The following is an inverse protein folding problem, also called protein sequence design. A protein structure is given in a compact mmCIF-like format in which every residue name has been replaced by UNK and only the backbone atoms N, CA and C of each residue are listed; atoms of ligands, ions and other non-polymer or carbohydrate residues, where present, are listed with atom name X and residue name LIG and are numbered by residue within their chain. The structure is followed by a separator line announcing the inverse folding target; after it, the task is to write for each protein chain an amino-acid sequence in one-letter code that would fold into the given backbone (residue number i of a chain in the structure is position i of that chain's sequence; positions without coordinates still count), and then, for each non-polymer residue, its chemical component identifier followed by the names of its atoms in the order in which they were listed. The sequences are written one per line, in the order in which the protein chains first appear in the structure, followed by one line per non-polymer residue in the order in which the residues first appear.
data_IF_115309092545
#
_entry.id   IF_115309092545
#
_cell.length_a   1.000
_cell.length_b   1.000
_cell.length_c   1.000
_cell.angle_alpha   90.00
_cell.angle_beta   90.00
_cell.angle_gamma   90.00
#
_symmetry.space_group_name_H-M   'P 1'
#
loop_
_entity.id
_entity.type
_entity.pdbx_description
1 polymer ?
#
# COMPACT_ATOMS: atom_id res chain seq x y z
N UNK A 1 63.49 33.84 -18.79
CA UNK A 1 61.81 33.97 -19.19
C UNK A 1 61.48 32.76 -18.89
N UNK A 2 60.53 33.14 -17.58
CA UNK A 2 59.47 32.74 -18.12
C UNK A 2 58.74 31.05 -18.42
N UNK A 3 57.72 30.73 -17.60
CA UNK A 3 56.98 29.83 -17.65
C UNK A 3 57.01 28.86 -18.78
N UNK A 4 56.27 27.19 -18.03
CA UNK A 4 54.82 26.77 -18.03
C UNK A 4 54.68 26.28 -17.41
N UNK A 5 54.45 25.69 -16.37
CA UNK A 5 53.56 24.64 -15.33
C UNK A 5 52.18 24.20 -16.41
N UNK A 6 52.21 22.69 -16.55
CA UNK A 6 50.85 22.18 -16.87
C UNK A 6 50.81 21.46 -15.96
N UNK A 7 49.79 21.94 -14.68
CA UNK A 7 48.91 20.98 -13.90
C UNK A 7 48.52 20.25 -14.52
N UNK A 8 48.31 18.35 -14.04
CA UNK A 8 47.56 17.50 -14.39
C UNK A 8 46.46 17.54 -13.63
N UNK A 9 45.34 17.91 -13.77
CA UNK A 9 44.26 18.14 -13.18
C UNK A 9 43.52 17.11 -13.26
N UNK A 10 43.58 15.63 -12.70
CA UNK A 10 42.59 14.48 -12.80
C UNK A 10 41.56 14.70 -12.32
N UNK A 11 40.62 15.35 -13.47
CA UNK A 11 38.63 15.66 -12.92
C UNK A 11 38.24 13.66 -12.67
N UNK A 12 38.42 13.46 -11.05
CA UNK A 12 37.32 12.62 -10.94
C UNK A 12 36.51 12.91 -10.74
N UNK A 13 35.71 12.22 -12.41
CA UNK A 13 34.37 12.59 -11.63
C UNK A 13 33.43 11.73 -11.47
N UNK A 14 33.13 11.84 -10.27
CA UNK A 14 32.09 11.67 -9.05
C UNK A 14 30.73 11.60 -10.24
N UNK A 15 30.66 10.57 -10.92
CA UNK A 15 29.12 10.33 -11.36
C UNK A 15 28.21 10.23 -10.12
N UNK A 16 27.71 11.51 -9.36
CA UNK A 16 26.42 11.47 -8.67
C UNK A 16 25.65 10.89 -9.47
N UNK A 17 24.99 9.77 -9.66
CA UNK A 17 23.75 9.45 -10.05
C UNK A 17 22.61 9.68 -9.17
N UNK A 18 22.29 11.02 -9.68
CA UNK A 18 20.99 11.75 -8.83
C UNK A 18 19.94 10.14 -8.96
N UNK A 19 19.96 9.15 -8.20
CA UNK A 19 18.56 8.77 -8.06
C UNK A 19 17.56 9.48 -8.27
N UNK A 20 16.81 9.20 -9.24
CA UNK A 20 15.58 9.79 -9.19
C UNK A 20 14.60 9.60 -7.95
N UNK A 21 14.25 10.48 -7.73
CA UNK A 21 13.42 10.38 -6.40
C UNK A 21 12.10 9.59 -6.62
N UNK A 22 11.87 8.50 -6.15
CA UNK A 22 10.64 7.50 -6.18
C UNK A 22 9.70 8.17 -5.70
N UNK A 23 8.30 8.57 -6.12
CA UNK A 23 6.73 8.96 -5.99
C UNK A 23 5.98 7.43 -6.13
N UNK A 24 5.23 8.10 -5.20
CA UNK A 24 4.07 6.76 -4.88
C UNK A 24 3.48 6.58 -6.48
N UNK A 25 3.45 7.55 -7.47
CA UNK A 25 2.99 6.96 -9.04
C UNK A 25 3.95 5.74 -9.51
N UNK A 26 5.59 6.01 -9.09
CA UNK A 26 6.50 4.79 -9.34
C UNK A 26 5.85 3.17 -8.82
N UNK A 27 5.73 3.38 -7.82
CA UNK A 27 4.93 2.08 -7.29
C UNK A 27 3.39 1.76 -7.71
N UNK A 28 2.52 2.66 -8.20
CA UNK A 28 1.68 2.16 -9.13
C UNK A 28 1.55 1.86 -10.15
N UNK A 29 2.53 2.63 -11.10
CA UNK A 29 3.56 1.95 -12.29
C UNK A 29 3.71 0.85 -11.89
N UNK A 30 4.70 0.46 -11.12
CA UNK A 30 5.23 -1.25 -10.85
C UNK A 30 4.03 -1.71 -10.46
N UNK A 31 3.10 -1.82 -10.32
CA UNK A 31 1.49 -2.42 -9.52
C UNK A 31 0.77 -3.03 -11.21
N UNK A 32 0.90 -1.90 -11.90
CA UNK A 32 0.09 -1.63 -13.48
C UNK A 32 0.80 -2.92 -14.21
N UNK A 33 2.07 -2.76 -14.20
CA UNK A 33 3.19 -3.88 -14.44
C UNK A 33 2.87 -5.27 -14.06
N UNK A 34 2.90 -5.20 -12.88
CA UNK A 34 2.26 -7.10 -11.97
C UNK A 34 1.57 -7.47 -12.49
N UNK A 35 -0.24 -6.03 -12.63
CA UNK A 35 -1.24 -6.80 -13.22
C UNK A 35 -1.31 -7.56 -14.59
N UNK A 36 -0.95 -6.43 -15.50
CA UNK A 36 -0.39 -6.69 -16.65
C UNK A 36 0.43 -8.17 -16.92
N UNK A 37 1.00 -8.47 -16.45
CA UNK A 37 2.00 -10.05 -16.38
C UNK A 37 1.08 -10.81 -16.07
N UNK A 38 0.30 -10.69 -15.19
CA UNK A 38 -0.39 -12.15 -14.95
C UNK A 38 -2.45 -12.20 -15.48
N UNK A 39 -1.13 -12.28 -17.43
CA UNK A 39 -2.39 -13.03 -17.79
C UNK A 39 -3.17 -14.17 -17.43
N UNK A 40 -3.83 -14.62 -17.18
CA UNK A 40 -4.78 -15.73 -16.25
C UNK A 40 -5.05 -16.60 -17.34
N UNK A 41 -5.57 -15.50 -19.19
CA UNK A 41 -6.18 -16.70 -19.82
C UNK A 41 -5.86 -15.93 -21.74
N UNK A 42 -6.29 -16.40 -22.69
CA UNK A 42 -6.39 -15.91 -23.50
C UNK A 42 -8.20 -15.47 -23.77
N UNK A 43 -8.86 -16.12 -23.32
CA UNK A 43 -10.23 -15.78 -22.85
C UNK A 43 -10.65 -14.57 -21.71
N UNK A 44 -9.81 -14.17 -21.09
CA UNK A 44 -10.25 -13.37 -19.87
C UNK A 44 -9.70 -12.03 -20.47
N UNK A 45 -10.93 -11.09 -19.70
CA UNK A 45 -10.62 -9.72 -20.10
C UNK A 45 -9.48 -9.24 -19.41
N UNK A 46 -8.52 -8.22 -19.97
CA UNK A 46 -7.61 -7.63 -19.30
C UNK A 46 -7.87 -6.74 -18.26
N UNK A 47 -7.04 -6.99 -16.87
CA UNK A 47 -7.11 -6.46 -15.68
C UNK A 47 -6.41 -5.00 -15.92
N UNK A 48 -7.52 -4.27 -15.67
CA UNK A 48 -6.93 -2.52 -15.75
C UNK A 48 -6.83 -1.77 -14.18
N UNK A 49 -6.03 -1.33 -14.26
CA UNK A 49 -6.38 -0.01 -12.70
C UNK A 49 -6.70 0.81 -13.05
N UNK A 50 -7.44 1.09 -12.27
CA UNK A 50 -8.04 2.66 -12.48
C UNK A 50 -7.78 3.62 -11.49
N UNK A 51 -7.04 4.65 -11.58
CA UNK A 51 -7.13 5.41 -10.23
C UNK A 51 -8.46 6.24 -9.89
N UNK A 52 -8.73 6.36 -8.74
CA UNK A 52 -10.37 6.80 -8.08
C UNK A 52 -9.68 8.39 -7.53
N UNK A 53 -8.66 8.17 -7.15
CA UNK A 53 -8.43 9.22 -6.32
C UNK A 53 -6.68 9.68 -6.32
N UNK A 54 -6.07 10.85 -6.60
CA UNK A 54 -4.95 11.06 -6.53
C UNK A 54 -4.20 12.28 -6.03
N UNK A 55 -3.49 11.88 -4.85
CA UNK A 55 -2.97 13.02 -4.30
C UNK A 55 -1.70 12.84 -4.28
N UNK A 56 -0.61 13.04 -4.98
CA UNK A 56 0.80 12.56 -5.30
C UNK A 56 1.82 13.58 -4.36
N UNK A 57 1.48 15.04 -4.18
CA UNK A 57 2.12 15.37 -3.19
C UNK A 57 1.85 15.26 -2.22
N UNK A 58 1.23 14.24 -1.56
CA UNK A 58 0.87 13.98 -0.25
C UNK A 58 1.36 12.03 -0.61
N UNK A 59 2.14 11.86 -1.18
CA UNK A 59 2.26 9.91 -1.35
C UNK A 59 0.85 9.30 -1.14
N UNK A 60 -0.17 9.95 -1.61
CA UNK A 60 -1.60 9.11 -1.43
C UNK A 60 -1.75 8.33 -2.59
N UNK A 61 -2.42 7.38 -3.17
CA UNK A 61 -3.48 7.16 -4.03
C UNK A 61 -4.86 6.30 -3.34
N UNK A 62 -6.09 6.31 -4.47
CA UNK A 62 -6.81 5.27 -4.37
C UNK A 62 -7.32 4.60 -5.80
N UNK A 63 -7.20 3.66 -5.88
CA UNK A 63 -7.34 2.82 -7.27
C UNK A 63 -8.42 1.42 -7.08
N UNK A 64 -8.90 1.09 -8.55
CA UNK A 64 -9.69 -0.27 -8.23
C UNK A 64 -9.22 -1.24 -9.40
N UNK A 65 -9.35 -2.07 -9.88
CA UNK A 65 -9.63 -3.44 -11.34
C UNK A 65 -10.91 -2.91 -11.68
N UNK A 66 -10.80 -3.27 -12.81
CA UNK A 66 -11.42 -2.86 -14.14
C UNK A 66 -11.42 -3.98 -14.64
N UNK A 67 -11.87 -5.30 -15.01
CA UNK A 67 -13.15 -5.30 -14.27
C UNK A 67 -12.87 -5.88 -13.17
N UNK A 68 -13.64 -5.65 -11.93
CA UNK A 68 -13.18 -6.00 -10.99
C UNK A 68 -12.67 -7.37 -11.22
N UNK A 69 -11.43 -7.82 -10.17
CA UNK A 69 -10.80 -9.18 -9.75
C UNK A 69 -12.23 -10.22 -10.04
N UNK A 70 -13.03 -9.90 -10.03
CA UNK A 70 -14.17 -11.12 -9.66
C UNK A 70 -14.85 -10.95 -10.65
N UNK A 71 -14.54 -11.01 -12.26
CA UNK A 71 -15.17 -12.41 -13.50
C UNK A 71 -14.46 -13.21 -12.90
N UNK A 72 -13.46 -13.44 -12.05
CA UNK A 72 -13.14 -15.02 -11.17
C UNK A 72 -13.64 -15.96 -9.92
N UNK A 73 -13.86 -14.78 -9.12
CA UNK A 73 -14.57 -15.43 -7.95
C UNK A 73 -15.85 -14.39 -7.13
N UNK A 74 -16.58 -14.39 -8.03
CA UNK A 74 -18.14 -13.05 -7.36
C UNK A 74 -17.56 -11.77 -6.51
N UNK A 75 -16.43 -10.89 -6.60
CA UNK A 75 -15.81 -9.92 -6.40
C UNK A 75 -16.63 -8.51 -7.27
N UNK A 76 -17.43 -8.04 -6.64
CA UNK A 76 -17.97 -6.96 -7.60
C UNK A 76 -17.47 -5.38 -7.53
N UNK A 77 -16.80 -5.05 -6.48
CA UNK A 77 -15.56 -3.91 -6.35
C UNK A 77 -14.45 -4.34 -5.49
N UNK A 78 -13.01 -3.94 -6.17
CA UNK A 78 -11.78 -4.15 -5.21
C UNK A 78 -11.27 -2.80 -5.23
N UNK A 79 -11.11 -1.58 -4.40
CA UNK A 79 -10.75 -0.58 -4.62
C UNK A 79 -9.71 -1.11 -3.43
N UNK A 80 -8.23 -0.20 -3.50
CA UNK A 80 -7.41 -0.49 -2.63
C UNK A 80 -6.51 0.92 -2.56
N UNK A 81 -6.46 1.47 -1.45
CA UNK A 81 -5.27 2.68 -1.34
C UNK A 81 -3.86 2.29 -1.47
N UNK A 82 -3.12 3.33 -1.81
CA UNK A 82 -1.54 3.21 -1.62
C UNK A 82 -1.34 4.35 -1.04
N UNK A 83 -0.35 4.29 0.23
CA UNK A 83 0.53 5.85 1.18
C UNK A 83 2.06 5.38 0.66
N UNK A 84 2.58 6.52 0.14
CA UNK A 84 4.42 6.64 0.04
C UNK A 84 4.84 6.66 1.55
N UNK A 85 5.99 6.41 2.11
CA UNK A 85 6.42 6.32 3.34
C UNK A 85 7.89 6.75 2.99
N UNK A 86 8.56 7.26 3.73
CA UNK A 86 10.08 7.65 3.51
C UNK A 86 10.74 7.70 4.93
N UNK A 87 11.48 6.79 5.41
CA UNK A 87 12.22 7.75 6.71
C UNK A 87 13.51 8.38 6.60
N UNK A 88 14.04 8.87 7.25
CA UNK A 88 15.41 9.49 7.53
C UNK A 88 16.57 8.74 7.10
N UNK A 89 16.33 7.27 7.30
CA UNK A 89 17.45 6.67 6.97
C UNK A 89 17.33 6.33 5.76
N UNK A 90 16.78 7.29 4.52
CA UNK A 90 16.67 6.87 2.91
C UNK A 90 15.85 5.94 2.67
N UNK A 91 15.17 5.03 3.47
CA UNK A 91 14.05 3.86 3.17
C UNK A 91 12.80 4.42 2.88
N UNK A 92 12.32 4.02 0.99
CA UNK A 92 11.10 4.61 1.13
C UNK A 92 10.40 3.28 0.23
N UNK A 93 9.16 3.37 0.75
CA UNK A 93 8.10 2.11 -0.02
C UNK A 93 6.62 2.86 0.55
N UNK A 94 5.47 1.68 -0.27
CA UNK A 94 4.42 1.98 0.02
C UNK A 94 3.66 0.72 1.35
N UNK A 95 2.40 1.86 1.54
CA UNK A 95 1.57 0.52 2.33
C UNK A 95 0.55 0.27 1.18
N UNK A 96 0.02 -0.78 0.89
CA UNK A 96 -1.64 -0.91 0.30
C UNK A 96 -2.59 -1.46 1.18
N UNK A 97 -3.72 -1.11 1.00
CA UNK A 97 -5.21 -1.41 1.72
C UNK A 97 -5.96 -2.21 0.84
N UNK A 98 -6.15 -2.80 0.75
CA UNK A 98 -6.67 -3.64 -0.53
C UNK A 98 -8.13 -3.96 0.63
N UNK A 99 -9.51 -4.07 -0.15
CA UNK A 99 -11.01 -3.97 0.25
C UNK A 99 -11.25 -4.80 -1.43
N UNK A 100 -11.95 -5.50 -0.77
CA UNK A 100 -13.04 -6.25 -2.10
C UNK A 100 -14.57 -5.98 -1.04
N UNK A 101 -15.47 -6.20 -2.33
CA UNK A 101 -17.05 -6.03 -2.08
C UNK A 101 -17.47 -7.24 -2.27
N UNK A 102 -17.74 -8.00 -2.00
CA UNK A 102 -17.82 -9.65 -2.51
C UNK A 102 -19.51 -10.05 -2.78
N UNK A 103 -20.35 -11.01 -3.69
CA UNK A 103 -21.51 -11.74 -3.98
C UNK A 103 -21.18 -12.93 -3.27
N UNK A 104 -22.23 -13.10 -2.56
CA UNK A 104 -21.92 -14.31 -2.03
C UNK A 104 -23.66 -15.04 -2.52
N UNK A 105 -23.30 -16.50 -2.57
CA UNK A 105 -24.49 -17.44 -2.88
C UNK A 105 -26.23 -16.81 -2.67
N UNK A 106 -26.33 -15.91 -2.11
CA UNK A 106 -27.66 -15.50 -1.99
C UNK A 106 -28.23 -14.32 -2.69
N UNK A 107 -26.90 -14.19 -3.51
CA UNK A 107 -26.82 -12.32 -4.07
C UNK A 107 -26.73 -10.98 -3.35
N UNK A 108 -26.60 -11.24 -1.65
CA UNK A 108 -25.91 -10.44 -0.86
C UNK A 108 -24.83 -9.57 -1.37
N UNK A 109 -24.59 -8.60 -0.87
CA UNK A 109 -22.83 -8.11 -0.95
C UNK A 109 -22.62 -8.13 0.73
N UNK A 110 -20.93 -8.64 0.59
CA UNK A 110 -20.20 -8.36 1.89
C UNK A 110 -18.96 -7.99 1.71
N UNK A 111 -18.54 -7.35 2.36
CA UNK A 111 -17.24 -6.45 2.17
C UNK A 111 -16.28 -7.36 3.17
N UNK A 112 -15.08 -7.13 2.60
CA UNK A 112 -13.95 -7.95 3.26
C UNK A 112 -12.73 -6.82 2.83
N UNK A 113 -11.86 -7.05 3.68
CA UNK A 113 -10.40 -6.46 3.53
C UNK A 113 -9.67 -7.31 4.49
N UNK A 114 -8.20 -6.78 4.40
CA UNK A 114 -6.70 -7.54 4.86
C UNK A 114 -6.32 -6.50 5.94
N UNK A 115 -4.95 -7.10 6.65
CA UNK A 115 -4.44 -5.95 6.93
C UNK A 115 -3.37 -5.47 6.06
N UNK A 116 -2.21 -3.91 5.82
CA UNK A 116 -1.92 -3.65 5.03
C UNK A 116 -0.97 -4.36 4.18
N UNK A 117 -0.70 -4.53 2.97
CA UNK A 117 0.88 -5.18 2.59
C UNK A 117 1.90 -3.99 2.12
N UNK A 118 3.21 -4.04 2.26
CA UNK A 118 4.05 -3.42 2.27
C UNK A 118 4.97 -3.78 1.11
N UNK A 119 5.51 -2.62 0.81
CA UNK A 119 6.41 -2.98 -0.97
C UNK A 119 7.86 -1.75 -0.84
N UNK A 120 8.99 -2.59 -1.50
CA UNK A 120 10.02 -1.51 -1.53
C UNK A 120 10.02 -1.54 -3.24
N UNK A 121 10.36 -0.56 -4.06
CA UNK A 121 10.98 -0.70 -4.92
C UNK A 121 11.92 -1.18 -5.80
N UNK A 122 11.94 -2.32 -6.67
CA UNK A 122 13.45 -2.63 -6.73
C UNK A 122 13.34 -2.80 -8.48
N UNK A 123 14.19 -2.42 -9.12
CA UNK A 123 14.54 -2.61 -10.57
C UNK A 123 12.89 -2.43 -11.29
N UNK A 124 12.43 -1.54 -10.80
CA UNK A 124 11.20 -1.09 -11.20
C UNK A 124 9.88 -2.13 -10.74
N UNK A 125 10.18 -3.10 -10.14
CA UNK A 125 9.14 -4.19 -9.77
C UNK A 125 8.54 -3.90 -8.05
N UNK A 126 7.65 -4.43 -7.70
CA UNK A 126 7.31 -4.47 -6.33
C UNK A 126 8.01 -5.41 -5.69
N UNK A 127 8.46 -5.17 -4.40
CA UNK A 127 8.92 -6.37 -3.74
C UNK A 127 8.36 -6.16 -2.81
N UNK A 128 7.44 -7.14 -2.00
CA UNK A 128 7.26 -7.49 -0.78
C UNK A 128 7.71 -7.81 0.43
N UNK A 129 7.24 -6.80 1.58
CA UNK A 129 8.25 -6.34 2.67
C UNK A 129 7.82 -6.50 3.53
N UNK A 130 6.39 -7.07 3.77
CA UNK A 130 5.28 -6.84 4.81
C UNK A 130 5.47 -7.13 5.85
N UNK A 131 6.58 -8.40 6.25
CA UNK A 131 7.09 -9.07 7.15
C UNK A 131 8.33 -8.22 8.04
N UNK A 132 8.90 -7.12 7.17
CA UNK A 132 9.60 -6.32 7.58
C UNK A 132 8.99 -5.12 8.12
N UNK A 133 7.90 -4.60 7.93
CA UNK A 133 7.04 -3.49 8.24
C UNK A 133 5.70 -4.08 9.56
N UNK A 134 5.36 -4.89 9.17
CA UNK A 134 4.26 -5.59 10.22
C UNK A 134 4.82 -7.01 10.41
N UNK A 135 6.12 -6.78 11.17
CA UNK A 135 6.55 -8.14 11.60
C UNK A 135 5.56 -8.70 12.18
N UNK A 136 5.53 -10.42 13.15
CA UNK A 136 4.16 -11.48 13.39
C UNK A 136 3.57 -10.88 14.52
N UNK A 137 4.79 -10.42 15.47
CA UNK A 137 4.57 -9.76 16.87
C UNK A 137 3.57 -8.66 16.86
N UNK A 138 4.05 -7.86 15.61
CA UNK A 138 3.15 -6.43 15.71
C UNK A 138 1.44 -6.70 14.79
N UNK A 139 1.50 -7.57 14.00
CA UNK A 139 0.46 -8.34 13.40
C UNK A 139 -0.89 -8.93 14.35
N UNK A 140 0.29 -9.72 15.00
CA UNK A 140 -0.26 -10.71 16.32
C UNK A 140 -1.59 -9.56 17.22
N UNK A 141 -0.72 -8.37 17.15
CA UNK A 141 -0.89 -7.32 18.77
C UNK A 141 -1.81 -6.85 17.72
N UNK A 142 -2.09 -6.56 16.33
CA UNK A 142 -3.31 -5.64 15.73
C UNK A 142 -4.66 -6.75 15.31
N UNK A 143 -4.39 -7.95 14.89
CA UNK A 143 -5.25 -9.14 14.79
C UNK A 143 -5.84 -9.30 16.34
N UNK A 144 -5.49 -9.39 17.59
CA UNK A 144 -5.99 -9.45 18.49
C UNK A 144 -6.61 -8.35 18.72
N UNK A 145 -6.27 -7.19 18.43
CA UNK A 145 -7.34 -5.75 18.76
C UNK A 145 -8.66 -6.07 18.17
N UNK A 146 -8.63 -6.82 16.49
CA UNK A 146 -9.58 -6.34 15.86
C UNK A 146 -10.65 -7.51 16.00
N UNK A 147 -10.01 -8.69 16.62
CA UNK A 147 -10.45 -9.74 16.88
C UNK A 147 -11.54 -9.48 18.50
N UNK A 148 -11.11 -9.00 18.98
CA UNK A 148 -11.54 -8.09 20.31
C UNK A 148 -13.02 -7.36 20.33
N UNK A 149 -12.86 -6.31 18.91
CA UNK A 149 -13.94 -5.72 18.34
C UNK A 149 -15.02 -6.42 17.58
N UNK A 150 -14.57 -7.58 17.07
CA UNK A 150 -15.43 -8.10 16.21
C UNK A 150 -16.37 -9.02 17.06
N UNK A 151 -16.01 -9.31 17.89
CA UNK A 151 -16.85 -10.26 18.78
C UNK A 151 -18.14 -9.12 19.24
N UNK A 152 -17.41 -7.70 19.35
CA UNK A 152 -19.04 -6.64 19.68
C UNK A 152 -19.68 -6.38 18.70
N UNK A 153 -19.61 -6.50 17.04
CA UNK A 153 -19.61 -6.18 16.11
C UNK A 153 -20.12 -7.27 15.29
N UNK A 154 -21.31 -7.58 15.54
CA UNK A 154 -21.64 -9.11 14.53
C UNK A 154 -21.32 -8.74 13.11
N UNK A 155 -21.04 -9.67 12.51
CA UNK A 155 -20.35 -9.54 11.05
C UNK A 155 -19.76 -8.51 10.42
N UNK A 156 -18.40 -8.33 11.02
CA UNK A 156 -17.45 -7.12 11.20
C UNK A 156 -16.57 -7.79 9.91
N UNK A 157 -16.02 -7.54 9.07
CA UNK A 157 -14.57 -7.07 8.13
C UNK A 157 -13.90 -6.50 9.26
N UNK A 158 -12.19 -6.58 8.52
CA UNK A 158 -11.39 -5.72 9.13
C UNK A 158 -11.44 -4.52 7.76
N UNK A 159 -11.25 -3.59 7.66
CA UNK A 159 -11.08 -2.38 7.57
C UNK A 159 -9.56 -1.27 7.98
N UNK A 160 -9.10 -0.61 6.80
CA UNK A 160 -7.63 -0.20 7.23
C UNK A 160 -7.96 1.36 5.64
N UNK A 161 -7.38 1.97 6.61
CA UNK A 161 -7.34 3.52 6.35
C UNK A 161 -5.81 4.15 6.12
N UNK A 162 -5.37 4.32 5.03
CA UNK A 162 -3.86 5.19 4.63
C UNK A 162 -4.20 6.51 4.94
N UNK A 163 -2.94 7.35 5.10
CA UNK A 163 -2.95 8.39 5.36
C UNK A 163 -2.87 9.06 3.92
N UNK A 164 -3.63 10.22 3.56
CA UNK A 164 -3.54 11.09 2.80
C UNK A 164 -2.90 11.70 3.18
N UNK A 165 -3.23 12.50 4.39
CA UNK A 165 -1.89 13.17 5.41
C UNK A 165 -1.29 12.92 6.94
N UNK A 166 -0.30 12.99 6.97
CA UNK A 166 0.10 12.60 8.37
C UNK A 166 1.23 10.60 7.43
N UNK A 167 0.72 10.36 9.00
CA UNK A 167 1.81 9.23 8.73
C UNK A 167 1.15 7.75 9.47
N UNK A 168 0.36 7.98 9.75
CA UNK A 168 -0.41 7.18 10.90
C UNK A 168 -1.53 6.24 10.09
N UNK A 169 -1.47 4.68 9.89
CA UNK A 169 -2.62 3.86 9.07
C UNK A 169 -3.60 3.71 10.07
N UNK A 170 -4.73 4.12 9.99
CA UNK A 170 -5.68 3.72 10.71
C UNK A 170 -6.10 2.35 10.52
N UNK A 171 -6.63 1.54 11.68
CA UNK A 171 -6.71 0.14 11.57
C UNK A 171 -8.08 0.06 12.31
N UNK A 172 -8.98 -0.71 11.54
CA UNK A 172 -10.46 -1.10 12.39
C UNK A 172 -11.44 -1.99 11.75
N UNK A 173 -12.66 -1.96 12.09
CA UNK A 173 -13.24 -3.47 11.46
C UNK A 173 -14.92 -2.08 11.23
N UNK A 174 -15.17 -2.75 10.18
CA UNK A 174 -16.50 -2.22 9.47
C UNK A 174 -17.74 -2.98 9.69
N UNK A 175 -19.09 -2.79 9.76
CA UNK A 175 -20.03 -3.82 8.84
C UNK A 175 -19.78 -4.44 7.81
N UNK A 176 -19.87 -5.70 7.65
CA UNK A 176 -19.54 -6.29 6.48
C UNK A 176 -20.74 -6.41 5.40
N UNK A 177 -21.84 -5.63 6.00
CA UNK A 177 -23.18 -5.29 5.28
C UNK A 177 -23.07 -3.90 5.19
N UNK A 178 -22.58 -3.16 5.66
CA UNK A 178 -22.48 -1.45 5.46
C UNK A 178 -21.42 -1.10 5.01
N UNK A 179 -20.34 -1.77 5.17
CA UNK A 179 -19.27 -1.21 4.48
C UNK A 179 -18.54 -0.13 5.52
N UNK A 180 -17.70 0.76 4.38
CA UNK A 180 -16.55 1.70 5.22
C UNK A 180 -17.41 3.13 6.00
N UNK A 181 -18.79 3.21 5.65
CA UNK A 181 -20.01 4.16 6.26
C UNK A 181 -19.74 4.42 8.02
N UNK A 182 -19.59 2.68 8.19
CA UNK A 182 -19.77 1.83 9.61
C UNK A 182 -18.32 1.51 10.22
N UNK A 183 -17.21 2.09 9.70
CA UNK A 183 -15.94 2.46 10.53
C UNK A 183 -15.59 2.18 11.77
N UNK A 184 -15.37 1.48 12.16
CA UNK A 184 -14.80 1.80 13.70
C UNK A 184 -13.54 1.39 14.20
N UNK A 185 -13.00 2.49 14.31
CA UNK A 185 -11.26 2.06 14.54
C UNK A 185 -11.16 1.75 15.99
N UNK A 186 -9.49 0.33 16.06
CA UNK A 186 -9.36 0.00 17.04
C UNK A 186 -8.13 0.21 16.95
N UNK A 187 -6.72 0.61 16.56
CA UNK A 187 -6.04 1.86 16.63
C UNK A 187 -5.51 1.98 15.66
N UNK A 188 -4.03 2.81 15.44
CA UNK A 188 -3.20 3.08 14.53
C UNK A 188 -1.65 2.29 14.62
N UNK A 189 -1.48 2.47 13.43
CA UNK A 189 -0.17 1.66 13.29
C UNK A 189 0.61 3.07 13.26
N UNK A 190 1.76 3.83 13.85
CA UNK A 190 2.66 4.89 13.91
C UNK A 190 3.67 4.64 13.05
N UNK A 191 3.89 5.60 12.33
CA UNK A 191 5.02 5.87 11.40
C UNK A 191 6.08 5.82 12.61
N UNK A 192 7.40 5.48 12.88
CA UNK A 192 8.27 5.85 13.34
C UNK A 192 9.73 6.54 12.10
N UNK A 193 9.64 7.92 11.57
CA UNK A 193 10.39 8.30 10.91
C UNK A 193 11.61 8.25 10.60
N UNK A 194 12.62 8.07 11.99
CA UNK A 194 13.49 7.71 12.56
C UNK A 194 14.41 6.43 11.53
N UNK A 195 13.63 5.24 11.61
CA UNK A 195 14.45 3.76 11.57
C UNK A 195 13.15 2.90 10.50
N UNK A 196 12.18 4.06 9.83
CA UNK A 196 11.13 3.16 8.90
C UNK A 196 10.07 2.15 9.43
N UNK A 197 10.07 2.08 10.95
CA UNK A 197 9.63 1.13 11.37
C UNK A 197 7.88 1.32 11.96
N UNK A 198 6.97 0.16 12.17
CA UNK A 198 5.64 1.26 12.87
C UNK A 198 5.55 0.27 13.92
N UNK A 199 4.70 1.12 15.22
CA UNK A 199 4.17 0.81 16.11
C UNK A 199 2.51 0.84 16.36
N UNK A 200 1.98 -0.43 17.34
CA UNK A 200 0.58 -0.61 17.29
C UNK A 200 0.16 0.56 18.61
N UNK A 201 -0.66 1.45 18.52
CA UNK A 201 -1.06 2.38 19.24
C UNK A 201 -2.47 2.31 19.16
N UNK A 202 -2.94 1.54 20.50
CA UNK A 202 -4.73 0.79 20.56
C UNK A 202 -5.61 1.78 20.97
N UNK A 203 -6.68 2.30 20.42
CA UNK A 203 -7.67 3.02 20.65
C UNK A 203 -8.48 2.82 21.71
#
# INVERSE_FOLDING_TARGET
MKKILVFLLAILSLTHTASAQSSVMDFYHAKVKEVNATKVSEEQPDFVLKIIKQDVKNGYLAYTYQPALGHMIGVVESPEEMAYFIANNGKKFVAVAPTAKLMVASKKHRWSGELPRFYELAAGNLIDKTDQYLPADLRTMVESALQAKSKTTKEAATWVKLPQYGTAITVGVISAKVGAESFVPVGELVFNIADGTFKFAKK
#
